data_IF_323404855256
#
_entry.id   IF_323404855256
#
_cell.length_a   1.000
_cell.length_b   1.000
_cell.length_c   1.000
_cell.angle_alpha   90.00
_cell.angle_beta   90.00
_cell.angle_gamma   90.00
#
_symmetry.space_group_name_H-M   'P 1'
#
loop_
_entity.id
_entity.type
_entity.pdbx_description
1 polymer ?
#
# COMPACT_ATOMS: atom_id res chain seq x y z
N UNK A 1 0.26 -15.70 11.52
CA UNK A 1 -0.95 -16.47 10.91
C UNK A 1 0.05 -17.76 10.50
N UNK A 2 -0.42 -18.94 11.40
CA UNK A 2 0.24 -19.84 10.32
C UNK A 2 -0.21 -20.38 9.41
N UNK A 3 0.48 -20.72 8.28
CA UNK A 3 0.66 -21.39 7.55
C UNK A 3 0.04 -22.21 7.05
N UNK A 4 -1.13 -22.93 6.45
CA UNK A 4 -0.87 -24.73 6.74
C UNK A 4 -0.29 -25.18 5.47
N UNK A 5 0.30 -26.30 5.72
CA UNK A 5 1.01 -26.70 4.49
C UNK A 5 -0.06 -28.20 4.23
N UNK A 6 0.38 -28.51 2.90
CA UNK A 6 -0.29 -29.26 1.53
C UNK A 6 0.36 -30.79 2.95
N UNK A 7 -0.78 -31.74 3.17
CA UNK A 7 -0.45 -33.11 3.31
C UNK A 7 0.33 -33.78 2.84
N UNK A 8 0.20 -33.61 1.83
CA UNK A 8 1.00 -34.31 0.56
C UNK A 8 2.11 -33.82 0.07
N UNK A 9 2.10 -32.61 -0.10
CA UNK A 9 3.22 -31.38 -1.01
C UNK A 9 3.92 -30.90 0.44
N UNK A 10 4.23 -31.01 1.63
CA UNK A 10 4.93 -30.26 2.52
C UNK A 10 5.48 -28.88 2.46
N UNK A 11 6.06 -28.73 1.12
CA UNK A 11 7.26 -27.56 0.79
C UNK A 11 5.81 -26.37 0.03
N UNK A 12 4.77 -26.81 -0.24
CA UNK A 12 3.27 -26.16 -0.62
C UNK A 12 2.60 -25.52 0.55
N UNK A 13 1.71 -24.28 0.41
CA UNK A 13 0.98 -23.89 1.21
C UNK A 13 -0.55 -24.95 0.95
N UNK A 14 -1.26 -24.84 1.35
CA UNK A 14 -2.39 -25.32 1.55
C UNK A 14 -4.00 -24.24 0.82
N UNK A 15 -4.17 -24.47 0.08
CA UNK A 15 -5.40 -23.63 -0.74
C UNK A 15 -6.33 -24.17 -0.45
N UNK A 16 -6.64 -25.25 -0.07
CA UNK A 16 -8.12 -26.62 0.24
C UNK A 16 -8.07 -27.00 1.65
N UNK A 17 -9.71 -27.04 2.21
CA UNK A 17 -9.44 -27.92 3.69
C UNK A 17 -10.73 -28.46 3.01
N UNK A 18 -10.63 -29.95 3.53
CA UNK A 18 -11.55 -31.01 3.09
C UNK A 18 -12.21 -30.86 4.78
N UNK A 19 -13.27 -30.71 4.87
CA UNK A 19 -13.61 -30.79 5.73
C UNK A 19 -14.12 -32.44 6.73
N UNK A 20 -14.13 -33.56 5.59
CA UNK A 20 -14.52 -34.83 5.80
C UNK A 20 -13.07 -35.62 6.61
N UNK A 21 -12.39 -34.73 5.87
CA UNK A 21 -10.94 -35.92 6.24
C UNK A 21 -10.15 -34.94 7.24
N UNK A 22 -10.57 -34.00 7.55
CA UNK A 22 -10.05 -33.03 8.17
C UNK A 22 -8.31 -32.67 8.10
N UNK A 23 -8.51 -32.80 6.42
CA UNK A 23 -6.51 -32.29 6.00
C UNK A 23 -6.77 -31.00 4.90
N UNK A 24 -5.62 -30.34 4.74
CA UNK A 24 -5.13 -29.84 4.30
C UNK A 24 -4.32 -30.12 3.01
N UNK A 25 -5.16 -29.27 1.64
CA UNK A 25 -4.99 -29.88 0.44
C UNK A 25 -3.91 -28.70 -0.67
N UNK A 26 -2.95 -28.62 -1.43
CA UNK A 26 -3.05 -27.66 -2.74
C UNK A 26 -3.64 -28.21 -4.08
N UNK A 27 -3.44 -27.13 -4.51
CA UNK A 27 -4.23 -26.94 -6.45
C UNK A 27 -3.68 -28.55 -6.97
N UNK A 28 -2.69 -29.21 -6.68
CA UNK A 28 -1.91 -30.18 -7.07
C UNK A 28 -2.80 -31.27 -6.29
N UNK A 29 -3.63 -31.09 -5.01
CA UNK A 29 -4.22 -32.35 -4.51
C UNK A 29 -5.41 -31.92 -4.50
N UNK A 30 -6.26 -31.90 -5.42
CA UNK A 30 -7.82 -31.66 -5.52
C UNK A 30 -7.86 -32.22 -7.30
N UNK A 31 -9.32 -32.78 -7.48
CA UNK A 31 -9.79 -33.19 -8.39
C UNK A 31 -10.36 -31.92 -9.14
N UNK A 32 -9.83 -31.51 -10.09
CA UNK A 32 -10.75 -29.96 -10.78
C UNK A 32 -12.35 -30.87 -10.71
N UNK A 33 -13.43 -29.88 -10.86
CA UNK A 33 -14.75 -29.94 -11.19
C UNK A 33 -15.11 -29.97 -12.74
N UNK A 34 -15.57 -30.41 -13.21
CA UNK A 34 -16.26 -29.99 -14.32
C UNK A 34 -16.74 -29.08 -15.30
N UNK A 35 -17.13 -28.21 -14.21
CA UNK A 35 -17.99 -26.74 -13.72
C UNK A 35 -16.93 -26.06 -13.72
N UNK A 36 -16.75 -24.94 -14.10
CA UNK A 36 -16.09 -23.65 -14.02
C UNK A 36 -16.12 -22.96 -12.72
N UNK A 37 -17.07 -23.14 -12.04
CA UNK A 37 -17.72 -22.32 -10.89
C UNK A 37 -17.98 -22.97 -9.66
N UNK A 38 -17.55 -24.71 -9.86
CA UNK A 38 -17.83 -25.47 -8.72
C UNK A 38 -16.44 -25.30 -8.09
N UNK A 39 -16.87 -25.75 -6.32
CA UNK A 39 -15.75 -26.02 -5.47
C UNK A 39 -15.14 -27.53 -6.19
N UNK A 40 -13.65 -27.72 -5.97
CA UNK A 40 -13.07 -28.65 -6.58
C UNK A 40 -13.29 -29.43 -5.52
N UNK A 41 -13.02 -31.56 -6.13
CA UNK A 41 -13.37 -32.25 -4.69
C UNK A 41 -12.17 -32.76 -3.88
N UNK A 42 -11.81 -33.56 -3.18
CA UNK A 42 -10.88 -33.99 -2.34
C UNK A 42 -10.25 -35.24 -2.91
N UNK A 43 -9.19 -35.77 -3.55
CA UNK A 43 -9.17 -36.47 -4.18
C UNK A 43 -9.42 -37.68 -3.66
N UNK A 44 -9.08 -37.84 -1.88
CA UNK A 44 -9.31 -38.87 -1.17
C UNK A 44 -10.88 -39.85 -1.20
N UNK A 45 -11.91 -38.53 -0.29
CA UNK A 45 -13.33 -39.24 0.17
C UNK A 45 -14.46 -38.20 -0.92
N UNK A 46 -13.47 -37.18 -2.33
CA UNK A 46 -14.43 -36.92 -3.00
C UNK A 46 -15.72 -36.02 -3.06
N UNK A 47 -15.37 -35.56 -1.58
CA UNK A 47 -16.67 -34.56 -1.21
C UNK A 47 -15.91 -33.04 -1.82
N UNK A 48 -17.00 -32.00 -1.77
CA UNK A 48 -16.69 -30.48 -1.51
C UNK A 48 -15.45 -30.23 -0.60
N UNK A 49 -14.27 -29.87 -1.24
CA UNK A 49 -13.83 -28.66 -0.63
C UNK A 49 -13.87 -27.63 -0.06
N UNK A 50 -13.31 -27.37 1.06
CA UNK A 50 -13.49 -25.35 0.93
C UNK A 50 -12.36 -24.81 0.99
N UNK A 51 -12.35 -23.49 0.10
CA UNK A 51 -10.87 -22.48 0.33
C UNK A 51 -10.87 -22.27 1.23
N UNK A 52 -9.27 -22.72 1.67
CA UNK A 52 -8.53 -21.68 2.22
C UNK A 52 -8.10 -20.47 1.83
N UNK A 53 -8.85 -19.22 1.38
CA UNK A 53 -8.79 -18.63 0.72
C UNK A 53 -7.40 -17.55 1.84
N UNK A 54 -6.80 -18.57 0.93
CA UNK A 54 -5.14 -17.69 1.42
C UNK A 54 -5.15 -16.35 0.41
N UNK A 55 -5.56 -15.24 0.78
CA UNK A 55 -5.32 -13.94 0.11
C UNK A 55 -3.86 -14.10 0.04
N UNK A 56 -3.37 -14.08 -1.10
CA UNK A 56 -1.99 -14.13 -1.58
C UNK A 56 -1.64 -13.24 -0.92
N UNK A 57 -0.28 -13.89 0.52
CA UNK A 57 -0.10 -13.16 1.08
C UNK A 57 0.74 -12.10 0.81
N UNK A 58 0.23 -11.02 1.08
CA UNK A 58 0.46 -9.23 0.96
C UNK A 58 1.66 -9.22 1.84
N UNK A 59 2.42 -9.06 1.56
CA UNK A 59 3.71 -8.74 2.85
C UNK A 59 3.56 -7.83 3.08
N UNK A 60 2.84 -7.76 4.86
CA UNK A 60 2.49 -6.90 5.18
C UNK A 60 3.52 -5.45 5.09
N UNK A 61 2.86 -4.22 5.22
CA UNK A 61 3.64 -2.88 5.18
C UNK A 61 4.73 -3.06 6.18
N UNK A 62 5.06 -3.35 7.46
CA UNK A 62 5.91 -3.03 8.47
C UNK A 62 7.20 -4.28 7.66
N UNK A 63 6.90 -5.23 7.24
CA UNK A 63 8.01 -6.15 6.61
C UNK A 63 8.94 -5.26 5.26
N UNK A 64 7.87 -4.21 4.48
CA UNK A 64 8.11 -3.70 3.49
C UNK A 64 9.00 -2.38 4.19
N UNK A 65 8.99 -1.69 5.21
CA UNK A 65 9.02 -0.71 5.84
C UNK A 65 10.13 0.16 5.25
N UNK A 66 11.29 -0.44 5.18
CA UNK A 66 12.65 -0.44 4.88
C UNK A 66 12.78 0.31 3.61
N UNK A 67 11.78 -0.75 2.65
CA UNK A 67 11.95 -0.16 1.16
C UNK A 67 11.24 0.64 0.56
N UNK A 68 9.75 0.95 1.66
CA UNK A 68 9.39 2.11 1.39
C UNK A 68 10.31 3.49 1.82
N UNK A 69 10.82 3.53 2.88
CA UNK A 69 12.11 4.62 3.08
C UNK A 69 12.92 4.83 2.57
N UNK A 70 13.40 3.68 1.83
CA UNK A 70 14.30 4.16 0.16
C UNK A 70 13.61 5.11 -0.36
N UNK A 71 12.03 5.29 -1.21
CA UNK A 71 11.94 6.19 -2.01
C UNK A 71 11.94 7.26 -1.67
N UNK A 72 11.48 8.18 -0.50
CA UNK A 72 12.07 9.67 -0.29
C UNK A 72 13.01 9.90 0.06
N UNK A 73 13.72 8.92 0.22
CA UNK A 73 15.13 9.08 0.26
C UNK A 73 16.32 8.36 -0.31
N UNK A 74 15.73 8.40 -1.28
CA UNK A 74 16.43 8.03 -3.05
C UNK A 74 16.72 9.60 -3.29
N UNK A 75 18.04 9.70 -4.18
CA UNK A 75 18.49 10.93 -4.52
C UNK A 75 17.47 11.83 -5.07
N UNK A 76 17.13 11.17 -6.26
CA UNK A 76 15.93 11.81 -6.86
C UNK A 76 14.58 12.44 -6.02
N UNK A 77 14.64 11.27 -5.23
CA UNK A 77 13.07 11.87 -4.22
C UNK A 77 14.06 13.18 -2.76
N UNK A 78 14.71 12.72 -2.65
CA UNK A 78 15.39 13.74 -1.80
C UNK A 78 15.01 15.08 -2.19
N UNK A 79 15.62 15.21 -3.34
CA UNK A 79 15.97 16.42 -4.11
C UNK A 79 14.73 17.03 -4.41
N UNK A 80 13.67 16.10 -4.61
CA UNK A 80 12.23 16.61 -4.86
C UNK A 80 11.71 17.50 -3.83
N UNK A 81 11.86 16.35 -2.36
CA UNK A 81 11.33 17.02 -1.27
C UNK A 81 12.15 17.99 -0.80
N UNK A 82 13.13 18.16 -1.00
CA UNK A 82 13.93 19.37 -0.22
C UNK A 82 13.50 20.58 -1.38
N UNK A 83 13.16 20.34 -2.85
CA UNK A 83 12.35 21.22 -3.53
C UNK A 83 11.00 21.61 -2.92
N UNK A 84 10.27 20.76 -2.72
CA UNK A 84 8.76 20.89 -2.20
C UNK A 84 9.17 21.62 -1.04
N UNK A 85 10.26 21.74 -0.17
CA UNK A 85 10.56 22.30 1.42
C UNK A 85 11.11 23.59 1.43
N UNK A 86 12.10 23.67 -0.09
CA UNK A 86 12.70 25.43 -0.22
C UNK A 86 11.92 26.20 -1.13
N UNK A 87 10.83 25.85 -2.22
CA UNK A 87 10.33 26.51 -3.12
C UNK A 87 9.61 28.23 -1.58
N UNK A 88 8.84 27.49 -0.75
CA UNK A 88 8.19 28.74 0.52
C UNK A 88 9.56 29.49 0.73
N UNK A 89 10.25 29.40 0.37
CA UNK A 89 11.45 30.60 1.50
C UNK A 89 11.91 31.10 0.51
N UNK A 90 11.81 31.15 -1.02
CA UNK A 90 12.16 32.23 -1.93
C UNK A 90 11.08 32.92 -2.03
N UNK A 91 9.72 32.44 -1.71
CA UNK A 91 8.64 32.53 -2.12
C UNK A 91 8.10 34.17 -1.58
N UNK A 92 7.33 35.22 -2.41
CA UNK A 92 7.07 36.44 -1.54
C UNK A 92 5.97 36.41 -0.94
N UNK A 93 6.01 37.67 -0.08
CA UNK A 93 5.48 37.34 1.14
C UNK A 93 3.63 37.11 1.83
N UNK A 94 3.11 38.17 0.38
CA UNK A 94 1.55 37.74 -0.08
C UNK A 94 1.24 36.17 -1.07
N UNK A 95 2.40 35.28 -0.97
CA UNK A 95 2.15 34.24 -1.98
C UNK A 95 2.85 32.69 -0.95
N UNK A 96 3.16 33.44 0.18
CA UNK A 96 3.97 32.22 1.07
C UNK A 96 2.54 31.01 1.30
N UNK A 97 1.85 31.96 2.30
CA UNK A 97 0.76 31.04 2.37
C UNK A 97 0.56 29.63 1.47
N UNK A 98 -0.47 30.58 -0.08
CA UNK A 98 -0.94 29.49 -1.14
C UNK A 98 -0.04 28.65 -1.59
N UNK A 99 1.28 29.33 -1.73
CA UNK A 99 2.09 27.66 -2.21
C UNK A 99 2.75 27.28 -1.20
N UNK A 100 2.75 27.09 0.31
CA UNK A 100 2.86 26.17 1.03
C UNK A 100 1.59 24.99 0.99
N UNK A 101 0.70 25.44 0.95
CA UNK A 101 -0.58 24.54 1.02
C UNK A 101 -0.37 24.00 -0.53
N UNK A 102 0.05 24.36 -1.44
CA UNK A 102 -0.17 23.72 -2.39
C UNK A 102 0.79 22.21 -2.74
N UNK A 103 2.19 22.89 -1.97
CA UNK A 103 3.69 21.84 -1.68
C UNK A 103 3.10 20.85 -0.93
N UNK A 104 2.26 21.23 0.16
CA UNK A 104 2.13 20.23 1.50
C UNK A 104 1.29 19.17 0.43
N UNK A 105 -0.42 19.64 -0.79
CA UNK A 105 -1.18 19.18 -1.04
C UNK A 105 -0.50 18.00 -2.17
N UNK A 106 0.01 18.50 -2.83
CA UNK A 106 1.38 17.51 -3.81
C UNK A 106 2.06 16.68 -2.93
N UNK A 107 2.96 16.71 -2.41
CA UNK A 107 3.30 16.00 -1.07
C UNK A 107 2.34 14.67 -0.59
N UNK A 108 1.34 15.11 -0.35
CA UNK A 108 0.38 14.64 0.69
C UNK A 108 -0.15 13.42 -0.40
N UNK A 109 -0.41 14.25 -1.83
CA UNK A 109 -1.10 12.89 -2.67
C UNK A 109 0.03 11.99 -3.21
N UNK A 110 1.22 12.34 -3.38
CA UNK A 110 2.43 11.45 -3.71
C UNK A 110 2.58 10.93 -2.59
N UNK A 111 2.55 10.68 -1.34
CA UNK A 111 2.68 9.83 -0.25
C UNK A 111 1.70 8.98 -0.12
N UNK A 112 0.32 9.47 -0.26
CA UNK A 112 -0.65 8.90 -0.41
C UNK A 112 -1.00 7.23 -1.46
N UNK A 113 -0.79 7.99 -2.85
CA UNK A 113 -0.68 6.74 -3.94
C UNK A 113 0.91 5.50 -3.82
N UNK A 114 1.79 6.58 -2.53
CA UNK A 114 2.97 5.60 -2.69
C UNK A 114 2.29 4.54 -1.59
N UNK A 115 1.32 5.23 -0.43
CA UNK A 115 1.23 3.91 0.63
C UNK A 115 0.22 3.29 0.12
N UNK A 116 -0.78 3.54 -1.05
CA UNK A 116 -1.52 2.56 -1.55
C UNK A 116 -0.78 1.55 -2.14
N UNK A 117 0.25 1.71 -3.31
CA UNK A 117 1.12 0.75 -4.33
C UNK A 117 1.73 -0.39 -2.89
N UNK A 118 2.15 0.54 -1.88
CA UNK A 118 3.14 -0.65 -0.40
C UNK A 118 2.04 -1.32 -0.21
N UNK A 119 1.01 -1.01 0.29
CA UNK A 119 -0.03 -1.82 0.66
C UNK A 119 -0.38 -2.79 -0.04
N UNK A 120 -0.70 -2.81 -1.35
CA UNK A 120 -1.16 -4.00 -2.20
C UNK A 120 -0.08 -4.80 -2.54
N UNK A 121 1.39 -4.41 -2.58
CA UNK A 121 2.79 -5.11 -2.26
C UNK A 121 3.06 -4.88 -3.65
N UNK A 122 2.54 -4.13 -4.59
CA UNK A 122 3.04 -3.63 -5.75
C UNK A 122 3.77 -2.19 -6.20
N UNK A 123 5.21 -1.75 -5.50
CA UNK A 123 5.71 -0.85 -5.52
C UNK A 123 6.31 -1.01 -6.88
N UNK A 124 5.50 -0.56 -7.93
CA UNK A 124 6.11 -0.48 -9.34
C UNK A 124 6.24 0.30 -10.07
N UNK A 125 6.07 1.49 -9.39
CA UNK A 125 5.68 3.01 -10.14
C UNK A 125 5.91 4.21 -9.06
N UNK A 126 7.16 4.81 -9.09
CA UNK A 126 8.63 5.56 -8.03
C UNK A 126 8.43 6.53 -8.30
N UNK A 127 8.32 6.93 -10.18
CA UNK A 127 8.45 8.32 -10.92
C UNK A 127 7.21 9.31 -10.68
N UNK A 128 7.45 10.19 -10.84
CA UNK A 128 6.63 11.44 -11.25
C UNK A 128 4.96 11.07 -11.88
N UNK A 129 5.41 9.80 -12.83
CA UNK A 129 4.15 9.64 -13.42
C UNK A 129 3.09 9.29 -12.41
N UNK A 130 3.29 9.11 -11.00
CA UNK A 130 1.80 8.53 -9.70
C UNK A 130 1.38 9.78 -9.70
N UNK A 131 2.01 11.05 -9.93
CA UNK A 131 1.22 12.46 -9.82
C UNK A 131 0.09 12.58 -11.29
N UNK A 132 0.40 11.64 -12.45
CA UNK A 132 -0.30 11.47 -13.31
C UNK A 132 -1.52 10.97 -13.30
N UNK A 133 -1.53 10.10 -12.34
CA UNK A 133 -2.59 9.37 -12.15
C UNK A 133 -3.91 9.85 -11.61
N UNK A 134 -4.72 9.42 -11.87
CA UNK A 134 -6.33 9.69 -11.68
C UNK A 134 -6.72 10.08 -9.77
N UNK A 135 -6.37 11.37 -9.55
CA UNK A 135 -6.79 11.69 -8.30
C UNK A 135 -8.17 12.10 -7.69
N UNK A 136 -8.47 10.50 -6.90
CA UNK A 136 -9.97 10.34 -6.23
C UNK A 136 -10.49 11.11 -5.20
N UNK A 137 -11.47 11.72 -4.99
CA UNK A 137 -11.85 13.02 -4.16
C UNK A 137 -11.63 12.58 -2.65
N UNK A 138 -11.12 11.43 -2.26
CA UNK A 138 -10.39 10.92 -0.87
C UNK A 138 -9.25 10.92 -0.79
N UNK A 139 -8.50 10.81 -2.16
CA UNK A 139 -7.27 11.82 -1.59
C UNK A 139 -7.11 12.89 -1.40
N UNK A 140 -7.76 13.61 -2.25
CA UNK A 140 -7.61 15.34 -2.29
C UNK A 140 -7.82 15.83 -0.93
N UNK A 141 -9.23 14.68 -0.56
CA UNK A 141 -9.29 15.29 1.78
C UNK A 141 -8.22 14.81 2.14
N UNK A 142 -7.83 14.02 2.19
CA UNK A 142 -6.81 13.87 2.68
C UNK A 142 -5.24 14.49 2.51
N UNK A 143 -5.28 15.09 1.36
CA UNK A 143 -4.25 16.07 0.72
C UNK A 143 -4.20 17.08 1.86
N UNK A 144 -5.66 17.67 1.82
CA UNK A 144 -5.96 18.84 2.04
C UNK A 144 -6.14 19.09 3.62
N UNK A 145 -6.62 18.20 4.72
CA UNK A 145 -5.86 17.67 6.05
C UNK A 145 -4.67 17.88 6.42
N UNK A 146 -4.10 17.00 5.62
CA UNK A 146 -2.50 16.96 6.07
C UNK A 146 -2.15 18.28 5.63
N UNK A 147 -1.88 18.86 4.71
CA UNK A 147 -1.75 20.26 4.75
C UNK A 147 -2.32 21.21 5.22
N UNK A 148 -3.09 21.43 5.66
CA UNK A 148 -3.72 22.09 7.22
C UNK A 148 -2.74 22.50 8.15
N UNK A 149 -2.96 20.56 8.39
CA UNK A 149 -2.12 20.54 10.03
C UNK A 149 -0.64 21.22 9.32
N UNK A 150 -0.08 20.93 8.61
CA UNK A 150 1.54 21.65 8.47
C UNK A 150 1.57 22.87 8.22
N UNK A 151 0.91 23.23 7.59
CA UNK A 151 0.75 24.93 7.23
C UNK A 151 0.39 25.75 8.41
N UNK A 152 -0.15 24.89 9.57
CA UNK A 152 -0.60 25.34 10.47
C UNK A 152 0.27 25.51 11.85
N UNK A 153 1.22 23.94 11.84
CA UNK A 153 2.18 24.08 12.82
C UNK A 153 3.47 25.13 12.51
N UNK A 154 3.85 25.35 11.02
CA UNK A 154 4.67 26.30 10.29
C UNK A 154 4.12 27.82 10.52
N UNK A 155 2.93 28.30 10.61
CA UNK A 155 2.37 29.19 10.83
C UNK A 155 2.63 29.25 12.37
N UNK A 156 2.64 28.71 13.59
CA UNK A 156 2.47 28.45 15.23
C UNK A 156 4.08 28.73 15.15
N UNK A 157 5.45 28.02 14.82
CA UNK A 157 6.77 28.01 14.40
C UNK A 157 7.06 29.83 14.79
N UNK A 158 6.48 29.87 13.26
CA UNK A 158 6.69 31.52 12.73
C UNK A 158 6.77 32.44 13.74
N UNK A 159 5.77 32.78 14.44
CA UNK A 159 4.74 33.14 15.54
C UNK A 159 5.84 33.04 16.68
N UNK A 160 5.99 31.75 17.38
CA UNK A 160 7.14 31.19 18.58
C UNK A 160 8.27 32.20 17.94
N UNK A 161 8.72 31.91 17.03
CA UNK A 161 10.45 33.00 16.58
C UNK A 161 10.60 34.05 16.17
N UNK A 162 9.01 34.64 16.16
CA UNK A 162 8.85 35.87 16.77
C UNK A 162 9.07 36.84 18.01
N UNK A 163 8.58 35.79 18.82
CA UNK A 163 8.65 35.95 20.41
C UNK A 163 9.35 35.90 21.26
#
# INVERSE_FOLDING_TARGET
MATDYCKYHPLQSATWHCTTCHISLCDDCVQPSLESDAAPACFLCNQTVTSLHQATPVVPFWLQYTQFMRLPLSLLGAFWLALLFAIPIFTPSNMVLPIMLGSYIVAAIYGWHLLQQAATGELKDIGINVLTKKTDKLTLQIGLVVAIIFVSLDVLVAKMALL
#
